data_IF_997922774544
#
_entry.id   IF_997922774544
#
_cell.length_a   1.000
_cell.length_b   1.000
_cell.length_c   1.000
_cell.angle_alpha   90.00
_cell.angle_beta   90.00
_cell.angle_gamma   90.00
#
_symmetry.space_group_name_H-M   'P 1'
#
loop_
_entity.id
_entity.type
_entity.pdbx_description
1 polymer ?
#
# COMPACT_ATOMS: atom_id res chain seq x y z
N UNK A 1 -9.50 3.33 -10.25
CA UNK A 1 -9.06 3.43 -9.39
C UNK A 1 -7.77 2.76 -8.95
N UNK A 2 -6.71 2.92 -8.09
CA UNK A 2 -5.35 2.62 -8.02
C UNK A 2 -5.39 2.18 -6.52
N UNK A 3 -4.98 0.77 -5.75
CA UNK A 3 -4.77 0.96 -4.38
C UNK A 3 -3.77 0.76 -4.35
N UNK A 4 -3.31 1.06 -3.42
CA UNK A 4 -2.10 0.82 -2.59
C UNK A 4 -1.62 0.35 -1.55
N UNK A 5 -1.52 -1.20 -1.73
CA UNK A 5 -1.38 -1.99 -0.60
C UNK A 5 0.20 -2.63 -0.55
N UNK A 6 0.27 -3.26 1.07
CA UNK A 6 1.92 -3.77 1.61
C UNK A 6 1.65 -3.44 3.43
N UNK A 7 2.85 -4.36 3.38
CA UNK A 7 2.49 -4.44 5.30
C UNK A 7 2.67 -2.98 6.01
N UNK A 8 2.57 -3.09 7.19
CA UNK A 8 2.76 -2.01 7.85
C UNK A 8 3.88 -0.82 7.80
N UNK A 9 4.06 0.02 7.95
CA UNK A 9 5.55 0.86 7.94
C UNK A 9 6.38 1.11 6.17
N UNK A 10 6.02 0.51 5.10
CA UNK A 10 6.41 0.43 3.96
C UNK A 10 6.94 1.60 3.21
N UNK A 11 6.10 2.67 3.90
CA UNK A 11 5.64 4.14 3.29
C UNK A 11 4.63 4.28 2.31
N UNK A 12 3.39 3.29 2.37
CA UNK A 12 2.32 3.58 1.14
C UNK A 12 1.66 5.11 2.00
N UNK A 13 1.75 5.66 2.92
CA UNK A 13 1.12 7.09 2.91
C UNK A 13 2.10 8.21 2.88
N UNK A 14 3.53 7.85 2.13
CA UNK A 14 4.42 8.69 1.47
C UNK A 14 4.06 9.00 0.52
N UNK A 15 3.84 7.64 -0.11
CA UNK A 15 4.39 7.45 -1.53
C UNK A 15 2.94 8.19 -2.01
N UNK A 16 1.89 8.13 -1.36
CA UNK A 16 0.25 8.30 -1.73
C UNK A 16 0.64 9.99 -1.69
N UNK A 17 0.99 10.70 -0.41
CA UNK A 17 1.36 11.98 -0.37
C UNK A 17 2.09 12.55 -1.99
N UNK A 18 3.25 12.10 -2.18
CA UNK A 18 4.05 11.78 -3.11
C UNK A 18 2.68 12.23 -4.77
N UNK A 19 2.31 11.47 -4.97
CA UNK A 19 1.17 11.13 -6.10
C UNK A 19 -0.13 12.31 -5.79
N UNK A 20 -0.15 12.59 -4.96
CA UNK A 20 -1.15 13.77 -4.52
C UNK A 20 -0.47 15.12 -4.53
N UNK A 21 0.49 14.88 -4.60
CA UNK A 21 1.02 16.34 -4.53
C UNK A 21 0.85 17.60 -3.21
N UNK A 22 0.22 16.83 -2.30
CA UNK A 22 -0.10 17.20 -1.06
C UNK A 22 -0.61 16.61 0.04
N UNK A 23 -0.35 17.25 1.48
CA UNK A 23 -0.41 16.24 2.66
C UNK A 23 -1.53 15.84 2.74
N UNK A 24 -2.35 14.95 2.00
CA UNK A 24 -3.25 14.36 2.41
C UNK A 24 -3.72 13.18 3.43
N UNK A 25 -2.56 12.40 3.04
CA UNK A 25 -2.56 11.02 4.00
C UNK A 25 -1.73 11.19 5.88
N UNK A 26 -1.82 11.21 6.52
CA UNK A 26 -1.70 11.33 7.68
C UNK A 26 -0.59 10.59 7.80
N UNK A 27 1.17 10.16 7.85
CA UNK A 27 1.79 9.64 8.47
C UNK A 27 1.79 9.23 10.01
N UNK A 28 0.82 8.59 10.42
CA UNK A 28 1.26 8.21 11.81
C UNK A 28 1.72 6.27 12.01
N UNK A 29 2.91 6.75 12.92
CA UNK A 29 3.71 5.44 13.03
C UNK A 29 3.39 4.93 14.18
N UNK A 30 1.98 4.84 14.97
CA UNK A 30 1.53 4.37 16.33
C UNK A 30 0.38 2.60 15.58
N UNK A 31 0.78 1.46 16.21
CA UNK A 31 0.36 0.70 15.97
C UNK A 31 -1.53 0.26 17.09
N UNK A 32 -2.10 0.33 16.36
CA UNK A 32 -3.31 0.41 17.32
C UNK A 32 -4.81 1.42 16.53
N UNK A 33 -4.43 2.20 15.96
CA UNK A 33 -5.48 2.57 15.31
C UNK A 33 -6.94 1.96 14.07
N UNK A 34 -7.59 1.93 14.48
CA UNK A 34 -8.39 1.08 13.00
C UNK A 34 -8.52 2.64 11.78
N UNK A 35 -8.02 2.73 11.27
CA UNK A 35 -8.01 3.62 9.93
C UNK A 35 -8.76 3.28 8.91
N UNK A 36 -10.25 3.98 8.57
CA UNK A 36 -11.00 3.50 8.03
C UNK A 36 -10.21 3.98 6.32
N UNK A 37 -10.78 2.88 5.20
CA UNK A 37 -10.39 3.21 3.88
C UNK A 37 -10.25 4.39 3.90
N UNK A 38 -9.04 5.10 3.57
CA UNK A 38 -8.87 6.54 3.15
C UNK A 38 -9.06 6.57 0.76
N UNK A 39 -10.16 7.17 0.25
CA UNK A 39 -10.38 7.29 -0.86
C UNK A 39 -10.30 8.86 -1.17
N UNK A 40 -8.83 9.24 -2.14
CA UNK A 40 -8.61 10.38 -2.58
C UNK A 40 -8.48 10.61 -4.10
N UNK A 41 -9.15 11.33 -4.38
CA UNK A 41 -9.06 11.99 -5.85
C UNK A 41 -7.88 12.55 -6.09
N UNK A 42 -6.66 11.87 -7.33
CA UNK A 42 -5.48 11.99 -7.70
C UNK A 42 -5.81 12.38 -9.51
N UNK A 43 -4.83 13.09 -9.80
CA UNK A 43 -4.53 13.49 -11.03
C UNK A 43 -2.84 13.60 -11.96
N UNK A 44 -2.33 13.01 -12.49
CA UNK A 44 -1.22 12.60 -12.96
C UNK A 44 -1.66 12.69 -14.21
N UNK A 45 -0.58 13.11 -15.34
CA UNK A 45 -0.14 13.12 -16.49
C UNK A 45 -1.96 13.87 -17.55
N UNK A 46 -2.86 14.48 -16.33
CA UNK A 46 -4.21 14.43 -17.35
C UNK A 46 -4.80 13.78 -17.14
N UNK A 47 -4.64 12.78 -16.43
CA UNK A 47 -5.28 11.03 -16.12
C UNK A 47 -5.75 11.85 -14.62
N UNK A 48 -7.43 11.41 -14.51
CA UNK A 48 -8.20 11.67 -13.12
C UNK A 48 -7.97 9.96 -12.98
N UNK A 49 -8.07 9.95 -11.52
CA UNK A 49 -8.39 8.33 -11.19
C UNK A 49 -8.13 8.49 -9.45
N UNK A 50 -8.78 7.70 -8.46
CA UNK A 50 -9.17 7.80 -7.54
C UNK A 50 -7.66 6.55 -6.77
N UNK A 51 -7.16 7.57 -5.64
CA UNK A 51 -6.49 6.88 -5.10
C UNK A 51 -7.27 6.08 -3.64
N UNK A 52 -6.92 4.87 -3.54
CA UNK A 52 -7.16 4.12 -1.93
C UNK A 52 -5.88 3.49 -1.20
N UNK A 53 -5.95 4.20 -0.16
CA UNK A 53 -5.27 3.60 0.96
C UNK A 53 -5.95 2.67 1.60
N UNK A 54 -5.35 1.26 1.65
CA UNK A 54 -6.40 0.21 2.21
C UNK A 54 -6.17 0.04 3.60
N UNK A 55 -5.72 0.91 4.64
CA UNK A 55 -4.90 1.12 5.99
C UNK A 55 -3.84 0.19 5.76
N UNK A 56 -3.07 0.29 6.94
CA UNK A 56 -1.51 -0.41 7.28
C UNK A 56 -2.66 -2.18 7.54
N UNK A 57 -2.07 -3.10 6.83
CA UNK A 57 -2.03 -4.34 6.93
C UNK A 57 -1.99 -4.90 8.35
N UNK A 58 -2.49 -4.80 9.36
CA UNK A 58 -2.42 -5.10 10.53
C UNK A 58 -2.80 -6.51 10.70
N UNK A 59 -1.41 -7.27 10.18
CA UNK A 59 -0.94 -8.62 10.49
C UNK A 59 -0.69 -8.78 12.51
N UNK A 60 -1.98 -9.41 13.46
CA UNK A 60 -2.00 -9.35 14.88
C UNK A 60 -3.42 -9.11 15.12
N UNK A 61 -3.77 -10.18 15.41
CA UNK A 61 -4.85 -10.69 16.37
C UNK A 61 -6.01 -11.59 15.47
N UNK A 62 -6.29 -12.84 15.89
CA UNK A 62 -7.06 -13.93 15.94
C UNK A 62 -8.85 -13.30 15.95
N UNK A 63 -8.93 -12.15 15.92
CA UNK A 63 -10.20 -11.38 15.46
C UNK A 63 -10.02 -10.34 14.36
N UNK A 64 -8.86 -9.45 14.63
CA UNK A 64 -9.27 -8.14 14.25
C UNK A 64 -8.59 -8.14 12.62
N UNK A 65 -7.50 -9.31 12.26
CA UNK A 65 -6.97 -10.06 11.45
C UNK A 65 -8.33 -9.96 9.81
N UNK A 66 -9.23 -10.59 10.13
CA UNK A 66 -10.32 -11.00 9.46
C UNK A 66 -11.25 -9.47 8.96
N UNK A 67 -11.18 -8.67 10.02
CA UNK A 67 -12.03 -7.37 9.35
C UNK A 67 -10.85 -6.64 8.22
N UNK A 68 -9.87 -6.45 8.42
CA UNK A 68 -8.39 -6.14 8.09
C UNK A 68 -8.15 -6.68 6.50
N UNK A 69 -8.06 -8.08 6.35
CA UNK A 69 -8.02 -8.72 5.20
C UNK A 69 -8.97 -8.57 4.28
N UNK A 70 -10.74 -8.59 5.08
CA UNK A 70 -11.85 -8.11 3.76
C UNK A 70 -11.52 -7.27 3.38
N UNK A 71 -11.17 -5.97 3.88
CA UNK A 71 -11.14 -4.82 3.70
C UNK A 71 -9.98 -4.46 2.38
N UNK A 72 -9.24 -5.48 2.74
CA UNK A 72 -7.47 -5.28 1.71
C UNK A 72 -8.54 -6.09 0.35
N UNK A 73 -8.85 -6.93 0.56
CA UNK A 73 -9.56 -8.05 -0.79
C UNK A 73 -10.87 -6.98 -1.12
N UNK A 74 -11.38 -6.43 -0.64
CA UNK A 74 -12.31 -5.56 -0.89
C UNK A 74 -11.65 -4.68 -2.27
N UNK A 75 -10.45 -3.97 -1.74
CA UNK A 75 -10.43 -2.85 -2.44
C UNK A 75 -9.31 -3.30 -3.85
N UNK A 76 -8.58 -4.53 -3.31
CA UNK A 76 -7.93 -5.36 -4.42
C UNK A 76 -9.13 -5.74 -5.55
N UNK A 77 -10.22 -6.03 -5.37
CA UNK A 77 -11.17 -6.82 -6.45
C UNK A 77 -11.81 -5.29 -7.12
N UNK A 78 -11.73 -4.43 -6.61
CA UNK A 78 -12.62 -3.34 -7.17
C UNK A 78 -11.49 -2.09 -7.42
N UNK A 79 -9.99 -2.57 -7.39
CA UNK A 79 -8.69 -2.08 -7.80
C UNK A 79 -8.48 -2.21 -9.55
N UNK A 80 -8.84 -1.17 -10.62
CA UNK A 80 -8.02 -1.04 -12.05
C UNK A 80 -6.58 -1.54 -11.87
N UNK A 81 -5.99 -1.40 -11.29
CA UNK A 81 -4.42 -1.36 -10.87
C UNK A 81 -3.92 -1.48 -9.38
N UNK A 82 -3.61 -2.26 -8.93
CA UNK A 82 -2.77 -2.36 -7.67
C UNK A 82 -1.47 -1.99 -7.82
N UNK A 83 -1.28 -1.18 -6.81
CA UNK A 83 0.47 -0.77 -6.15
C UNK A 83 0.93 -1.58 -4.80
N UNK A 84 1.60 -2.62 -4.71
CA UNK A 84 2.33 -3.45 -4.15
C UNK A 84 3.37 -3.14 -3.28
N UNK A 85 3.51 -2.24 -2.28
CA UNK A 85 4.44 -1.42 -1.72
C UNK A 85 5.48 -2.46 -1.10
N UNK A 86 6.84 -2.17 -0.84
CA UNK A 86 7.17 -3.20 -0.23
C UNK A 86 8.46 -2.19 0.00
N UNK A 87 9.35 -2.49 1.33
CA UNK A 87 10.37 -2.24 1.66
C UNK A 87 11.93 -2.70 1.65
N UNK A 88 12.87 -1.64 0.65
CA UNK A 88 13.78 -2.32 -0.05
C UNK A 88 15.03 -2.61 0.87
N UNK A 89 14.80 -2.25 1.66
CA UNK A 89 15.56 -1.66 3.20
C UNK A 89 16.00 -3.38 4.17
N UNK A 90 15.00 -3.51 3.92
CA UNK A 90 14.85 -5.27 4.98
C UNK A 90 14.42 -6.40 4.13
N UNK A 91 14.50 -6.50 2.91
CA UNK A 91 14.17 -7.60 2.05
C UNK A 91 12.47 -7.98 2.00
N UNK A 92 12.09 -9.09 1.36
CA UNK A 92 11.13 -9.53 1.05
C UNK A 92 10.31 -10.66 2.46
N UNK A 93 9.80 -10.17 3.59
CA UNK A 93 9.15 -10.40 4.93
C UNK A 93 8.10 -11.68 4.85
N UNK A 94 7.29 -12.45 5.23
CA UNK A 94 6.39 -13.23 5.62
C UNK A 94 5.01 -12.68 5.38
N UNK A 95 4.97 -11.12 6.02
CA UNK A 95 3.92 -10.52 5.39
C UNK A 95 3.91 -10.00 4.06
N UNK A 96 4.90 -10.18 3.67
CA UNK A 96 4.95 -9.47 1.52
C UNK A 96 4.28 -10.74 1.35
N UNK A 97 4.37 -11.95 1.58
CA UNK A 97 4.20 -13.29 0.90
C UNK A 97 2.95 -13.17 0.84
N UNK A 98 2.31 -13.11 2.25
CA UNK A 98 1.11 -12.97 3.03
C UNK A 98 -0.05 -12.03 1.61
N UNK A 99 0.42 -10.69 1.81
CA UNK A 99 -0.05 -10.03 1.22
C UNK A 99 -0.01 -9.89 -0.23
N UNK A 100 1.12 -10.87 -0.86
CA UNK A 100 1.60 -11.33 -2.35
C UNK A 100 -0.02 -12.69 -2.73
N UNK A 101 -0.09 -13.55 -1.40
CA UNK A 101 -0.46 -14.53 -1.43
C UNK A 101 -2.11 -13.79 -2.31
N UNK A 102 -2.67 -12.44 -1.69
CA UNK A 102 -3.68 -12.37 -1.75
C UNK A 102 -3.89 -11.65 -2.91
N UNK A 103 -2.89 -10.87 -3.27
CA UNK A 103 -2.87 -9.80 -4.54
C UNK A 103 -2.97 -11.13 -5.83
N UNK A 104 -2.69 -12.24 -5.89
CA UNK A 104 -3.34 -12.89 -6.89
C UNK A 104 -4.62 -13.23 -7.63
N UNK A 105 -5.33 -12.91 -6.34
CA UNK A 105 -6.68 -12.99 -6.78
C UNK A 105 -7.20 -11.73 -7.21
N UNK A 106 -6.40 -10.51 -7.52
CA UNK A 106 -6.86 -9.41 -8.32
C UNK A 106 -7.01 -9.33 -9.83
N UNK A 107 -8.05 -8.84 -10.72
CA UNK A 107 -8.05 -9.31 -11.95
C UNK A 107 -6.95 -8.29 -12.91
N UNK A 108 -6.85 -7.22 -11.97
CA UNK A 108 -5.65 -5.93 -12.52
C UNK A 108 -4.63 -6.59 -12.67
N UNK A 109 -3.99 -5.49 -12.74
CA UNK A 109 -2.31 -5.43 -12.76
C UNK A 109 -1.97 -5.26 -11.22
N UNK A 110 -0.80 -5.96 -10.98
CA UNK A 110 -0.16 -5.65 -10.06
C UNK A 110 0.98 -5.22 -10.17
N UNK A 111 1.24 -4.25 -9.62
CA UNK A 111 2.93 -3.41 -9.79
C UNK A 111 3.63 -3.49 -8.55
N UNK A 112 4.28 -4.33 -8.34
CA UNK A 112 5.51 -3.85 -7.39
C UNK A 112 6.14 -3.04 -7.32
N UNK A 113 6.09 -2.06 -5.95
CA UNK A 113 6.88 -0.54 -5.43
C UNK A 113 8.01 -0.83 -4.57
N UNK A 114 9.27 -1.21 -4.80
CA UNK A 114 10.16 -1.33 -4.18
C UNK A 114 10.60 -0.11 -3.82
N UNK A 115 10.43 0.80 -2.18
CA UNK A 115 10.14 2.05 -1.73
C UNK A 115 11.51 2.75 -0.98
N UNK A 116 11.76 3.00 -0.26
CA UNK A 116 13.36 3.71 0.46
C UNK A 116 13.99 3.62 0.13
N UNK A 117 14.21 3.64 -1.33
CA UNK A 117 15.69 3.92 -2.27
C UNK A 117 16.36 4.74 -2.10
N UNK A 118 16.02 5.33 -1.38
CA UNK A 118 16.80 6.75 -1.17
C UNK A 118 18.16 6.89 -0.78
N UNK A 119 18.66 5.61 -0.39
CA UNK A 119 19.85 5.69 0.11
C UNK A 119 20.97 5.34 -0.59
N UNK A 120 21.98 5.84 -0.52
CA UNK A 120 23.52 5.60 -1.53
C UNK A 120 23.56 4.44 -1.72
N UNK A 121 23.72 3.56 -1.30
CA UNK A 121 24.12 1.94 -1.32
C UNK A 121 23.10 1.15 -1.97
N UNK A 122 21.91 1.55 -2.76
CA UNK A 122 21.06 1.55 -3.54
C UNK A 122 20.92 2.19 -5.15
N UNK A 123 21.27 3.14 -4.27
CA UNK A 123 21.65 3.90 -6.16
C UNK A 123 22.99 3.75 -6.64
N UNK A 124 23.60 2.99 -5.99
CA UNK A 124 25.54 2.33 -6.59
C UNK A 124 25.16 1.00 -7.25
N UNK A 125 23.80 0.37 -6.90
CA UNK A 125 23.45 -0.86 -7.66
C UNK A 125 22.97 -0.89 -9.20
N UNK A 126 22.39 0.17 -9.76
CA UNK A 126 21.29 0.22 -10.61
C UNK A 126 22.32 0.72 -11.87
#
# INVERSE_FOLDING_TARGET
VVAIVGRPNVGKSTLMNRILGRREAIVEERPGVTRDRKEVGASWQGRDFTLVDTGGWIAGGDTLDDKVSRQSEKAIREADAVLFVVDATVGVTEDDARVAGLLRLADGPVIVVANKVDDRVHEASI
#
